data_IF_089707612501
#
_entry.id   IF_089707612501
#
_cell.length_a   1.000
_cell.length_b   1.000
_cell.length_c   1.000
_cell.angle_alpha   90.00
_cell.angle_beta   90.00
_cell.angle_gamma   90.00
#
_symmetry.space_group_name_H-M   'P 1'
#
loop_
_entity.id
_entity.type
_entity.pdbx_description
1 polymer ?
#
# COMPACT_ATOMS: atom_id res chain seq x y z
N UNK A 1 -14.04 -6.56 -28.57
CA UNK A 1 -13.62 -6.88 -27.74
C UNK A 1 -13.24 -8.67 -27.67
N UNK A 2 -14.38 -9.59 -27.79
CA UNK A 2 -14.85 -10.97 -27.74
C UNK A 2 -14.35 -10.99 -29.51
N UNK A 3 -14.39 -10.25 -30.54
CA UNK A 3 -14.55 -10.91 -31.83
C UNK A 3 -13.14 -10.88 -32.38
N UNK A 4 -12.62 -10.06 -31.79
CA UNK A 4 -11.42 -9.63 -32.64
C UNK A 4 -10.44 -10.82 -31.81
N UNK A 5 -10.52 -11.37 -30.36
CA UNK A 5 -9.70 -12.48 -29.67
C UNK A 5 -10.19 -13.67 -30.25
N UNK A 6 -11.43 -13.99 -30.86
CA UNK A 6 -11.79 -15.75 -31.38
C UNK A 6 -11.38 -15.47 -32.51
N UNK A 7 -11.11 -14.65 -33.53
CA UNK A 7 -10.52 -14.37 -34.71
C UNK A 7 -8.98 -14.92 -34.53
N UNK A 8 -8.25 -14.35 -34.33
CA UNK A 8 -6.95 -14.02 -33.40
C UNK A 8 -6.60 -15.90 -32.77
N UNK A 9 -7.73 -16.38 -32.34
CA UNK A 9 -7.18 -18.06 -32.33
C UNK A 9 -7.14 -18.74 -33.28
N UNK A 10 -7.83 -18.53 -34.24
CA UNK A 10 -7.89 -19.20 -35.91
C UNK A 10 -6.65 -18.64 -37.16
N UNK A 11 -6.15 -18.29 -36.33
CA UNK A 11 -4.59 -17.57 -37.13
C UNK A 11 -3.23 -18.16 -37.09
N UNK A 12 -2.86 -18.71 -38.27
CA UNK A 12 -1.32 -19.60 -38.36
C UNK A 12 -0.33 -18.43 -37.65
N UNK A 13 -0.01 -17.44 -38.31
CA UNK A 13 0.81 -16.24 -38.37
C UNK A 13 0.49 -15.41 -37.09
N UNK A 14 1.89 -15.38 -36.73
CA UNK A 14 2.27 -14.64 -35.17
C UNK A 14 1.76 -13.17 -35.68
N UNK A 15 1.85 -12.11 -36.28
CA UNK A 15 1.92 -11.42 -36.83
C UNK A 15 0.08 -11.07 -36.80
N UNK A 16 -0.37 -11.87 -37.35
CA UNK A 16 -1.70 -11.43 -38.13
C UNK A 16 -2.46 -11.58 -36.81
N UNK A 17 -2.38 -12.61 -35.65
CA UNK A 17 -2.54 -13.47 -34.64
C UNK A 17 -2.68 -11.85 -33.94
N UNK A 18 -0.88 -11.13 -33.62
CA UNK A 18 -1.45 -9.95 -32.72
C UNK A 18 -2.20 -9.02 -33.16
N UNK A 19 -2.25 -8.66 -34.43
CA UNK A 19 -3.39 -7.65 -35.16
C UNK A 19 -4.57 -7.76 -34.74
N UNK A 20 -5.11 -8.96 -34.90
CA UNK A 20 -6.74 -9.12 -34.57
C UNK A 20 -6.59 -9.01 -32.92
N UNK A 21 -6.05 -9.22 -32.41
CA UNK A 21 -6.09 -8.89 -30.49
C UNK A 21 -5.82 -7.70 -30.23
N UNK A 22 -5.09 -6.85 -30.99
CA UNK A 22 -4.80 -5.31 -31.08
C UNK A 22 -6.58 -4.77 -31.17
N UNK A 23 -6.97 -5.02 -32.37
CA UNK A 23 -8.38 -4.86 -32.63
C UNK A 23 -9.31 -5.42 -31.43
N UNK A 24 -9.14 -6.34 -31.03
CA UNK A 24 -9.85 -6.39 -29.75
C UNK A 24 -9.77 -5.35 -28.46
N UNK A 25 -8.46 -5.15 -28.11
CA UNK A 25 -8.17 -4.11 -27.01
C UNK A 25 -8.66 -2.59 -26.67
N UNK A 26 -8.85 -2.04 -28.34
CA UNK A 26 -9.30 -1.02 -28.35
C UNK A 26 -10.69 -1.19 -27.96
N UNK A 27 -11.83 -1.92 -27.65
CA UNK A 27 -12.39 -1.90 -26.30
C UNK A 27 -13.03 -1.26 -25.35
N UNK A 28 -11.16 -1.81 -24.57
CA UNK A 28 -10.95 -0.84 -23.28
C UNK A 28 -10.95 0.22 -23.60
N UNK A 29 -10.45 1.19 -24.59
CA UNK A 29 -10.23 2.94 -24.66
C UNK A 29 -11.50 3.28 -25.07
N UNK A 30 -12.24 2.69 -25.30
CA UNK A 30 -13.44 3.14 -25.45
C UNK A 30 -14.85 3.39 -23.98
N UNK A 31 -14.34 2.22 -23.14
CA UNK A 31 -14.71 2.35 -21.56
C UNK A 31 -13.94 3.64 -21.10
N UNK A 32 -12.97 3.61 -21.07
CA UNK A 32 -11.99 5.30 -20.78
C UNK A 32 -12.87 6.87 -20.98
N UNK A 33 -13.35 6.57 -23.00
CA UNK A 33 -14.06 7.64 -23.33
C UNK A 33 -15.65 7.90 -22.69
N UNK A 34 -16.18 6.48 -22.27
CA UNK A 34 -17.69 6.73 -21.84
C UNK A 34 -17.24 6.86 -20.68
N UNK A 35 -16.72 6.87 -19.51
CA UNK A 35 -16.36 6.98 -18.25
C UNK A 35 -16.28 8.11 -18.11
N UNK A 36 -15.85 9.02 -18.97
CA UNK A 36 -15.30 10.54 -18.91
C UNK A 36 -14.22 10.93 -17.78
N UNK A 37 -14.27 12.13 -17.51
CA UNK A 37 -13.36 12.92 -15.99
C UNK A 37 -13.95 12.67 -14.63
N UNK A 38 -15.32 12.33 -14.81
CA UNK A 38 -16.30 11.86 -13.39
C UNK A 38 -15.09 10.67 -12.34
N UNK A 39 -14.21 10.14 -12.69
CA UNK A 39 -13.23 9.25 -11.95
C UNK A 39 -11.98 9.25 -12.33
N UNK A 40 -11.84 10.13 -13.33
CA UNK A 40 -10.18 10.22 -13.56
C UNK A 40 -10.28 9.17 -15.02
N UNK A 41 -10.93 8.66 -15.51
CA UNK A 41 -11.32 8.12 -17.20
C UNK A 41 -10.46 8.33 -18.28
N UNK A 42 -9.88 9.56 -18.17
CA UNK A 42 -8.75 10.35 -19.23
C UNK A 42 -7.63 10.09 -19.01
N UNK A 43 -7.30 9.58 -17.23
CA UNK A 43 -5.92 9.93 -17.13
C UNK A 43 -6.02 7.95 -16.63
N UNK A 44 -6.84 7.07 -17.02
CA UNK A 44 -6.75 5.61 -16.99
C UNK A 44 -6.62 5.17 -18.37
N UNK A 45 -7.33 6.06 -19.44
CA UNK A 45 -7.00 6.04 -20.56
C UNK A 45 -5.80 6.30 -21.11
N UNK A 46 -5.50 7.24 -20.57
CA UNK A 46 -3.98 7.81 -21.68
C UNK A 46 -2.81 6.84 -20.72
N UNK A 47 -3.03 6.14 -19.50
CA UNK A 47 -2.01 5.40 -19.01
C UNK A 47 -2.32 4.10 -19.85
N UNK A 48 -2.90 3.71 -19.69
CA UNK A 48 -3.15 2.11 -20.92
C UNK A 48 -2.73 1.82 -21.84
N UNK A 49 -3.21 3.17 -22.61
CA UNK A 49 -2.53 3.33 -23.89
C UNK A 49 -1.16 3.29 -24.28
N UNK A 50 -0.43 4.50 -23.01
CA UNK A 50 0.87 4.33 -23.60
C UNK A 50 1.71 3.07 -22.93
N UNK A 51 1.25 2.10 -22.10
CA UNK A 51 1.76 0.95 -21.80
C UNK A 51 1.40 0.22 -22.87
N UNK A 52 0.44 0.14 -23.76
CA UNK A 52 -0.09 -0.86 -24.68
C UNK A 52 0.55 -0.58 -26.11
N UNK A 53 0.55 0.26 -26.36
CA UNK A 53 1.40 0.76 -27.60
C UNK A 53 2.69 0.44 -27.30
N UNK A 54 3.60 0.73 -26.25
CA UNK A 54 4.63 0.53 -25.98
C UNK A 54 5.12 -1.00 -25.84
N UNK A 55 4.18 -1.64 -25.17
CA UNK A 55 4.32 -3.14 -25.39
C UNK A 55 4.34 -3.62 -26.77
N UNK A 56 3.16 -3.35 -27.22
CA UNK A 56 2.74 -3.60 -28.71
C UNK A 56 4.29 -3.21 -29.79
N UNK A 57 4.54 -2.06 -29.61
CA UNK A 57 5.84 -2.31 -30.40
C UNK A 57 7.11 -3.32 -29.79
N UNK A 58 7.06 -3.39 -28.54
CA UNK A 58 8.04 -4.33 -27.90
C UNK A 58 7.81 -5.51 -28.93
N UNK A 59 6.92 -6.17 -28.79
CA UNK A 59 6.67 -7.48 -29.30
C UNK A 59 6.63 -7.83 -30.61
N UNK A 60 5.85 -6.63 -31.85
CA UNK A 60 6.46 -6.50 -33.22
C UNK A 60 7.54 -6.38 -33.49
N UNK A 61 8.65 -5.80 -32.66
CA UNK A 61 9.70 -5.54 -32.83
C UNK A 61 10.44 -6.91 -32.64
N UNK A 62 10.28 -7.88 -31.67
CA UNK A 62 10.69 -9.24 -31.18
C UNK A 62 10.52 -10.23 -32.71
N UNK A 63 8.71 -10.01 -33.22
CA UNK A 63 8.40 -11.10 -34.02
C UNK A 63 9.11 -10.66 -35.70
N UNK A 64 9.25 -9.23 -35.85
CA UNK A 64 10.03 -8.83 -36.96
C UNK A 64 11.87 -9.21 -37.02
N UNK A 65 12.03 -9.26 -36.16
CA UNK A 65 13.40 -9.72 -35.53
C UNK A 65 13.22 -11.27 -35.28
N UNK A 66 12.81 -12.35 -35.26
CA UNK A 66 12.93 -12.94 -35.15
C UNK A 66 12.17 -13.53 -36.81
N UNK A 67 11.37 -13.33 -37.29
CA UNK A 67 10.99 -13.47 -39.08
C UNK A 67 12.37 -12.88 -39.76
N UNK A 68 13.13 -12.34 -39.82
CA UNK A 68 14.28 -11.37 -40.23
C UNK A 68 15.35 -12.52 -40.25
N UNK A 69 15.39 -13.12 -39.24
CA UNK A 69 16.46 -14.98 -38.99
C UNK A 69 16.02 -16.11 -39.71
N UNK A 70 14.74 -16.63 -39.46
CA UNK A 70 14.04 -17.47 -39.73
C UNK A 70 13.40 -17.63 -41.43
N UNK A 71 12.82 -16.26 -41.70
CA UNK A 71 12.41 -16.30 -43.02
C UNK A 71 10.82 -16.49 -42.52
N UNK A 72 10.52 -17.06 -41.71
CA UNK A 72 9.12 -17.41 -41.23
C UNK A 72 8.37 -16.44 -40.46
N UNK A 73 6.77 -16.68 -40.04
CA UNK A 73 6.11 -16.67 -39.87
C UNK A 73 4.76 -17.09 -39.20
N UNK A 74 5.17 -18.23 -39.47
CA UNK A 74 4.33 -19.48 -38.73
C UNK A 74 4.39 -19.70 -37.27
N UNK A 75 3.42 -20.05 -36.62
CA UNK A 75 3.37 -19.92 -35.22
C UNK A 75 4.41 -21.00 -34.61
N UNK A 76 4.30 -22.25 -35.51
CA UNK A 76 5.08 -23.26 -35.03
C UNK A 76 6.42 -23.37 -35.24
N UNK A 77 6.83 -22.26 -35.63
CA UNK A 77 8.58 -22.02 -35.83
C UNK A 77 9.04 -21.43 -34.58
N UNK A 78 7.99 -20.90 -33.80
CA UNK A 78 8.77 -20.28 -31.96
C UNK A 78 8.51 -21.43 -31.46
N UNK A 79 8.73 -22.52 -31.70
CA UNK A 79 8.46 -23.67 -31.20
C UNK A 79 10.45 -24.12 -30.71
N UNK A 80 10.36 -24.28 -29.03
CA UNK A 80 12.15 -24.48 -28.82
C UNK A 80 12.45 -22.97 -29.39
N UNK A 81 12.08 -21.65 -29.08
CA UNK A 81 13.04 -20.32 -29.29
C UNK A 81 13.45 -20.38 -27.89
N UNK A 82 13.44 -21.23 -26.93
CA UNK A 82 14.51 -20.19 -25.97
C UNK A 82 15.67 -21.39 -25.46
N UNK A 83 15.68 -22.19 -26.80
CA UNK A 83 16.81 -22.99 -26.98
C UNK A 83 17.60 -22.78 -27.79
N UNK A 84 17.24 -22.05 -29.09
CA UNK A 84 17.58 -21.70 -29.89
C UNK A 84 18.29 -19.74 -29.70
N UNK A 85 17.67 -19.22 -28.84
CA UNK A 85 17.88 -17.59 -28.76
C UNK A 85 17.07 -17.37 -27.45
N UNK A 86 17.50 -17.17 -26.17
CA UNK A 86 17.04 -17.21 -24.64
C UNK A 86 17.04 -15.89 -24.85
N UNK A 87 17.41 -15.12 -24.86
CA UNK A 87 17.50 -13.30 -25.11
C UNK A 87 16.04 -13.10 -25.73
N UNK A 88 16.19 -13.51 -27.11
CA UNK A 88 14.70 -12.79 -28.12
C UNK A 88 13.60 -14.00 -27.08
N UNK A 89 13.60 -14.88 -27.18
CA UNK A 89 12.58 -15.52 -26.09
C UNK A 89 12.59 -14.41 -24.64
N UNK A 90 13.17 -14.57 -24.12
CA UNK A 90 13.09 -13.73 -22.82
C UNK A 90 12.48 -12.39 -22.80
N UNK A 91 13.10 -11.70 -24.22
CA UNK A 91 12.16 -10.12 -24.27
C UNK A 91 10.60 -10.58 -24.77
N UNK A 92 10.44 -11.36 -25.35
CA UNK A 92 9.18 -11.33 -26.07
C UNK A 92 8.32 -12.01 -24.93
N UNK A 93 8.81 -12.91 -24.10
CA UNK A 93 8.03 -13.32 -22.76
C UNK A 93 7.65 -12.32 -21.57
N UNK A 94 8.55 -11.26 -21.85
CA UNK A 94 8.20 -10.58 -20.93
C UNK A 94 7.01 -9.30 -21.61
N UNK A 95 7.31 -8.95 -22.98
CA UNK A 95 6.28 -8.22 -23.45
C UNK A 95 4.97 -8.46 -23.77
N UNK A 96 4.67 -9.83 -24.08
CA UNK A 96 3.21 -10.86 -23.99
C UNK A 96 2.91 -11.20 -22.26
N UNK A 97 3.53 -11.07 -21.44
CA UNK A 97 3.06 -11.53 -20.31
C UNK A 97 2.35 -10.06 -19.73
N UNK A 98 3.67 -8.94 -20.13
CA UNK A 98 3.09 -7.39 -19.87
C UNK A 98 1.53 -6.96 -20.15
N UNK A 99 1.39 -7.79 -21.35
CA UNK A 99 0.20 -7.59 -22.43
C UNK A 99 -0.81 -8.20 -21.67
N UNK A 100 -0.69 -9.19 -21.10
CA UNK A 100 -1.67 -10.36 -20.39
C UNK A 100 -2.11 -9.24 -18.71
N UNK A 101 -1.57 -8.37 -18.54
CA UNK A 101 -1.57 -7.95 -17.48
C UNK A 101 -1.12 -8.05 -16.37
N UNK A 102 -0.23 -9.61 -16.36
CA UNK A 102 0.49 -10.33 -14.99
C UNK A 102 0.96 -9.17 -13.83
N UNK A 103 0.28 -9.36 -12.75
CA UNK A 103 0.55 -8.24 -11.55
C UNK A 103 1.89 -8.08 -10.98
N UNK A 104 3.03 -8.88 -11.50
CA UNK A 104 4.48 -8.61 -11.38
C UNK A 104 4.95 -7.47 -12.49
N UNK A 105 4.28 -8.02 -13.49
CA UNK A 105 5.58 -6.78 -14.30
C UNK A 105 4.30 -5.66 -15.08
N UNK A 106 3.15 -5.11 -14.75
CA UNK A 106 1.94 -4.32 -15.03
C UNK A 106 1.67 -4.06 -13.77
N UNK A 107 1.87 -4.76 -13.03
CA UNK A 107 0.92 -4.74 -11.72
C UNK A 107 2.26 -3.99 -10.67
N UNK A 108 2.12 -2.51 -9.94
CA UNK A 108 2.46 -1.70 -8.84
C UNK A 108 2.77 -3.17 -7.70
N UNK A 109 4.61 -2.84 -7.76
CA UNK A 109 5.04 -3.42 -6.40
C UNK A 109 3.97 -2.55 -5.56
N UNK A 110 3.01 -3.47 -4.64
CA UNK A 110 1.37 -2.45 -4.32
C UNK A 110 2.12 -2.96 -2.45
N UNK A 111 3.08 -2.12 -2.16
CA UNK A 111 3.74 -1.78 -0.59
C UNK A 111 2.65 -1.73 0.26
N UNK A 112 1.74 -0.99 -0.04
CA UNK A 112 0.53 -0.65 1.06
C UNK A 112 -1.16 -1.55 0.85
N UNK A 113 -1.45 -1.53 2.20
CA UNK A 113 -2.42 -2.34 2.09
C UNK A 113 -3.75 -1.00 2.01
N UNK A 114 -4.36 -1.43 1.18
CA UNK A 114 -5.74 -0.91 0.65
C UNK A 114 -6.81 -1.52 0.24
N UNK A 115 -6.57 -2.99 1.47
CA UNK A 115 -7.43 -3.33 1.29
C UNK A 115 -9.06 -3.38 2.18
N UNK A 116 -9.93 -4.24 2.58
CA UNK A 116 -11.02 -3.97 3.77
C UNK A 116 -10.24 -3.58 4.88
N UNK A 117 -10.70 -2.53 5.03
CA UNK A 117 -9.99 -2.36 6.91
C UNK A 117 -11.25 -2.73 7.90
N UNK A 118 -11.82 -3.18 7.81
CA UNK A 118 -13.15 -3.38 8.54
C UNK A 118 -12.87 -5.26 8.77
N UNK A 119 -12.74 -5.73 8.01
CA UNK A 119 -12.23 -6.94 7.85
C UNK A 119 -11.19 -7.44 9.03
N UNK A 120 -9.39 -6.60 8.64
CA UNK A 120 -9.14 -6.61 9.29
C UNK A 120 -9.53 -6.10 11.40
N UNK A 121 -9.85 -5.63 11.50
CA UNK A 121 -10.25 -4.98 12.77
C UNK A 121 -11.58 -6.38 13.44
N UNK A 122 -12.30 -6.30 12.48
CA UNK A 122 -13.25 -7.94 13.25
C UNK A 122 -12.36 -9.14 13.43
N UNK A 123 -11.16 -9.45 13.06
CA UNK A 123 -10.00 -10.77 13.00
C UNK A 123 -9.25 -9.85 14.35
N UNK A 124 -8.22 -8.59 14.54
CA UNK A 124 -7.44 -8.28 15.37
C UNK A 124 -8.06 -7.74 16.88
N UNK A 125 -9.20 -7.21 16.44
CA UNK A 125 -9.88 -6.07 17.80
C UNK A 125 -9.89 -4.56 17.25
N UNK A 126 -9.57 -3.54 18.06
CA UNK A 126 -9.91 -2.15 17.90
C UNK A 126 -8.62 -1.50 17.67
N UNK A 127 -8.32 -0.69 16.24
CA UNK A 127 -7.35 -0.56 15.72
C UNK A 127 -7.60 1.04 15.45
N UNK A 128 -7.26 1.89 16.40
CA UNK A 128 -7.82 3.32 16.19
C UNK A 128 -6.67 4.26 15.36
N UNK A 129 -5.55 3.87 14.53
CA UNK A 129 -4.75 4.86 13.61
C UNK A 129 -5.73 4.07 11.99
N UNK A 130 -6.09 2.72 12.84
CA UNK A 130 -6.65 2.73 11.08
C UNK A 130 -7.64 2.82 10.43
N UNK A 131 -8.72 3.14 11.37
CA UNK A 131 -10.33 3.93 11.21
C UNK A 131 -10.64 4.26 11.96
N UNK A 132 -11.91 5.03 11.98
CA UNK A 132 -12.42 5.53 13.12
C UNK A 132 -14.02 4.60 13.08
N UNK A 133 -14.03 4.29 12.25
CA UNK A 133 -15.31 3.62 11.95
C UNK A 133 -15.37 2.33 13.34
N UNK A 134 -16.46 2.48 14.05
CA UNK A 134 -16.30 1.84 14.95
C UNK A 134 -17.29 1.04 14.60
N UNK A 135 -17.07 -0.49 15.19
CA UNK A 135 -17.95 -1.69 14.26
C UNK A 135 -19.28 -1.40 15.59
N UNK A 136 -20.81 -1.63 14.88
CA UNK A 136 -21.92 -1.56 15.43
C UNK A 136 -22.09 -2.56 16.50
N UNK A 137 -22.42 -2.11 17.47
CA UNK A 137 -22.38 -3.51 18.67
C UNK A 137 -23.65 -3.76 18.59
N UNK A 138 -23.39 -5.12 18.41
CA UNK A 138 -23.98 -6.57 18.71
C UNK A 138 -24.30 -6.94 16.63
N UNK A 139 -22.68 -6.60 15.68
CA UNK A 139 -22.61 -7.03 14.47
C UNK A 139 -21.21 -8.13 14.49
N UNK A 140 -20.78 -7.97 15.92
CA UNK A 140 -19.50 -9.30 16.07
C UNK A 140 -20.34 -10.76 16.44
N UNK A 141 -21.48 -10.30 16.84
CA UNK A 141 -22.71 -11.78 17.20
C UNK A 141 -23.55 -12.27 15.96
N UNK A 142 -23.60 -11.73 14.88
CA UNK A 142 -25.00 -11.77 13.73
C UNK A 142 -24.50 -12.72 12.72
N UNK A 143 -23.15 -12.61 12.31
CA UNK A 143 -22.58 -13.28 11.16
C UNK A 143 -21.25 -14.10 11.30
N UNK A 144 -21.82 -14.99 11.82
CA UNK A 144 -20.93 -16.57 11.98
C UNK A 144 -20.85 -17.63 12.96
N UNK A 145 -21.75 -17.80 13.83
CA UNK A 145 -21.83 -17.61 15.65
C UNK A 145 -21.69 -19.29 15.49
N UNK A 146 -21.85 -20.43 14.34
CA UNK A 146 -21.73 -21.60 15.28
C UNK A 146 -20.56 -22.15 14.64
N UNK A 147 -19.42 -21.39 13.56
CA UNK A 147 -18.54 -22.03 12.98
C UNK A 147 -16.86 -21.05 13.70
N UNK A 148 -17.48 -19.51 14.04
CA UNK A 148 -16.81 -19.25 15.43
C UNK A 148 -15.99 -19.34 16.98
N UNK A 149 -17.50 -20.01 17.35
CA UNK A 149 -17.68 -20.45 18.99
C UNK A 149 -16.65 -21.62 18.57
N UNK A 150 -16.75 -23.10 17.67
CA UNK A 150 -15.84 -23.83 17.49
C UNK A 150 -14.43 -23.18 17.21
N UNK A 151 -14.27 -22.20 16.94
CA UNK A 151 -12.64 -21.73 16.48
C UNK A 151 -12.14 -20.97 17.96
N UNK A 152 -12.85 -20.35 18.19
CA UNK A 152 -12.49 -19.56 19.97
C UNK A 152 -12.12 -20.70 21.12
N UNK A 153 -13.14 -21.73 20.92
CA UNK A 153 -12.64 -22.83 21.70
C UNK A 153 -11.09 -23.65 21.65
N UNK A 154 -10.73 -23.37 20.86
CA UNK A 154 -9.01 -24.03 20.39
C UNK A 154 -8.22 -23.16 21.21
N UNK A 155 -7.42 -23.59 22.05
CA UNK A 155 -6.38 -23.07 22.52
C UNK A 155 -5.49 -22.24 21.46
N UNK A 156 -5.18 -20.90 21.54
CA UNK A 156 -4.41 -20.49 20.71
C UNK A 156 -2.84 -20.49 20.72
N UNK A 157 -2.28 -21.76 19.66
CA UNK A 157 -0.97 -21.76 19.94
C UNK A 157 0.12 -20.45 20.25
N UNK A 158 0.84 -20.73 20.94
CA UNK A 158 2.03 -19.28 21.34
C UNK A 158 2.52 -18.62 19.90
N UNK A 159 2.69 -19.16 18.97
CA UNK A 159 3.27 -18.49 17.64
C UNK A 159 1.82 -17.87 17.10
N UNK A 160 0.76 -17.94 17.44
CA UNK A 160 -0.20 -17.12 16.77
C UNK A 160 -0.84 -16.02 17.83
N UNK A 161 -0.44 -16.20 18.90
CA UNK A 161 -0.74 -15.14 19.45
C UNK A 161 0.36 -13.82 19.54
N UNK A 162 1.75 -14.69 19.39
CA UNK A 162 2.93 -13.49 18.64
C UNK A 162 2.55 -12.57 17.53
N UNK A 163 2.13 -13.67 16.77
CA UNK A 163 1.35 -13.17 14.98
C UNK A 163 0.30 -12.25 14.97
N UNK A 164 -0.56 -12.50 16.24
CA UNK A 164 -1.55 -11.24 16.46
C UNK A 164 -0.86 -9.93 16.78
N UNK A 165 0.16 -10.31 17.66
CA UNK A 165 0.32 -8.57 18.62
C UNK A 165 0.79 -7.75 17.44
N UNK A 166 1.65 -9.17 16.60
CA UNK A 166 2.69 -8.20 15.62
C UNK A 166 1.89 -7.23 14.36
N UNK A 167 0.62 -8.22 14.27
CA UNK A 167 -0.39 -7.71 13.09
C UNK A 167 -0.86 -6.83 13.60
N UNK A 168 -1.41 -6.54 14.70
CA UNK A 168 -2.09 -5.51 15.28
C UNK A 168 -1.31 -4.12 15.19
N UNK A 169 -0.07 -4.28 15.48
CA UNK A 169 0.72 -2.85 15.44
C UNK A 169 1.30 -3.01 14.22
N UNK A 170 1.28 -3.61 12.87
CA UNK A 170 1.82 -3.37 11.80
C UNK A 170 0.23 -2.95 11.27
N UNK A 171 -0.84 -3.18 11.31
CA UNK A 171 -1.61 -2.77 10.55
C UNK A 171 -2.23 -1.25 11.71
N UNK A 172 -2.18 -1.09 12.86
CA UNK A 172 -2.25 0.07 13.49
C UNK A 172 -1.35 1.39 12.72
N UNK A 173 -0.22 1.38 12.74
CA UNK A 173 0.87 2.14 12.16
C UNK A 173 0.70 1.69 10.61
N UNK A 174 -0.09 1.49 9.79
CA UNK A 174 -0.14 1.33 8.93
C UNK A 174 1.36 0.70 7.73
N UNK A 175 1.75 -0.31 8.38
CA UNK A 175 3.39 -0.26 7.67
C UNK A 175 3.28 -1.56 7.17
N UNK A 176 4.04 -1.65 5.80
CA UNK A 176 4.37 -3.00 5.23
C UNK A 176 5.61 -3.62 6.17
N UNK A 177 5.49 -5.39 6.35
CA UNK A 177 6.59 -5.72 6.87
C UNK A 177 7.93 -5.63 6.67
N UNK A 178 8.23 -5.29 5.83
CA UNK A 178 9.73 -5.38 5.58
C UNK A 178 10.27 -3.67 6.14
N UNK A 179 8.99 -2.83 6.06
CA UNK A 179 9.61 -1.97 7.29
C UNK A 179 9.47 -1.92 8.58
N UNK A 180 8.66 -2.76 9.06
CA UNK A 180 8.19 -2.90 10.12
C UNK A 180 9.64 -3.71 10.70
N UNK A 181 10.22 -5.11 10.10
CA UNK A 181 11.45 -5.66 9.90
C UNK A 181 12.39 -4.73 10.71
N UNK A 182 12.45 -3.38 9.91
CA UNK A 182 13.54 -2.22 9.46
C UNK A 182 14.01 -1.72 10.72
N UNK A 183 12.33 -1.59 11.07
CA UNK A 183 12.38 -0.50 12.94
C UNK A 183 12.72 -1.75 14.00
N UNK A 184 12.27 -2.90 14.13
CA UNK A 184 12.33 -3.86 14.77
C UNK A 184 14.38 -4.24 14.79
N UNK A 185 15.14 -3.98 13.66
CA UNK A 185 16.69 -3.97 13.73
C UNK A 185 17.54 -3.25 14.31
N UNK A 186 16.52 -1.85 13.66
CA UNK A 186 17.20 -0.67 14.14
C UNK A 186 17.12 -0.66 16.09
N UNK A 187 15.94 -0.72 16.65
CA UNK A 187 15.05 -0.64 17.87
C UNK A 187 16.18 -2.08 18.71
N UNK A 188 16.38 -2.95 18.30
CA UNK A 188 17.13 -4.01 18.87
C UNK A 188 18.39 -3.70 19.01
N UNK A 189 19.35 -2.69 18.08
CA UNK A 189 20.80 -2.29 18.29
C UNK A 189 20.86 -0.97 18.90
N UNK A 190 19.21 -0.25 19.79
CA UNK A 190 19.66 0.71 20.39
C UNK A 190 19.72 0.22 21.99
N UNK A 191 20.42 0.97 22.73
CA UNK A 191 20.47 1.00 24.35
C UNK A 191 18.61 1.26 24.83
N UNK A 192 18.85 0.18 25.61
CA UNK A 192 17.58 0.05 25.90
C UNK A 192 16.36 -1.02 26.27
N UNK A 193 15.07 -1.02 26.08
CA UNK A 193 13.91 -2.41 26.10
C UNK A 193 14.00 -2.12 24.54
N UNK A 194 14.13 -2.85 23.66
CA UNK A 194 13.95 -3.19 22.36
C UNK A 194 12.80 -2.41 21.93
N UNK A 195 11.36 -3.00 23.06
CA UNK A 195 9.98 -3.09 22.81
C UNK A 195 9.56 -1.54 22.72
N UNK A 196 9.87 -0.79 23.84
CA UNK A 196 9.72 0.45 23.95
C UNK A 196 10.71 1.72 22.99
N UNK A 197 12.30 0.66 22.79
CA UNK A 197 12.01 1.68 21.37
C UNK A 197 11.76 1.14 20.35
N UNK A 198 11.44 0.70 19.57
CA UNK A 198 10.34 0.16 18.69
C UNK A 198 9.14 1.19 19.15
N UNK A 199 8.15 1.17 19.75
CA UNK A 199 7.10 1.99 20.08
C UNK A 199 7.12 3.46 19.68
N UNK A 200 8.54 3.97 20.59
CA UNK A 200 8.93 5.02 20.55
C UNK A 200 8.97 5.80 19.15
N UNK A 201 10.12 4.60 18.38
CA UNK A 201 10.54 4.90 16.81
C UNK A 201 9.18 4.77 16.01
N UNK A 202 8.13 4.26 16.17
CA UNK A 202 6.88 4.26 15.22
C UNK A 202 6.05 5.41 16.08
N UNK A 203 6.22 5.78 17.25
CA UNK A 203 5.38 6.90 17.33
C UNK A 203 5.80 7.82 16.60
N UNK A 204 6.78 8.42 17.13
CA UNK A 204 8.16 9.42 16.15
C UNK A 204 7.63 9.80 14.93
N UNK A 205 6.98 9.08 14.28
CA UNK A 205 6.52 8.97 12.78
C UNK A 205 5.81 10.64 12.92
N UNK A 206 6.21 11.41 11.46
CA UNK A 206 5.49 12.24 11.11
C UNK A 206 4.02 12.19 10.95
N UNK A 207 3.59 10.47 10.17
CA UNK A 207 2.20 10.30 10.05
C UNK A 207 1.59 10.04 11.12
N UNK A 208 1.93 9.75 12.28
CA UNK A 208 1.21 9.38 13.60
C UNK A 208 1.06 10.86 14.26
N UNK A 209 2.72 11.26 14.33
CA UNK A 209 2.17 12.46 15.17
C UNK A 209 1.09 13.35 14.53
N UNK A 210 0.89 13.79 13.05
CA UNK A 210 -0.06 13.93 12.68
C UNK A 210 -1.37 13.28 13.14
N UNK A 211 -1.75 12.11 12.72
CA UNK A 211 -2.85 11.76 14.04
C UNK A 211 -3.02 12.09 15.39
N UNK A 212 -1.61 11.69 16.18
CA UNK A 212 -2.14 11.90 17.37
C UNK A 212 -2.20 13.49 17.76
N UNK A 213 -1.78 14.55 16.89
CA UNK A 213 -2.26 15.97 16.76
C UNK A 213 -3.40 16.11 16.65
N UNK A 214 -4.58 15.19 16.25
CA UNK A 214 -5.67 15.26 15.64
C UNK A 214 -5.78 16.10 14.39
N UNK A 215 -4.87 16.61 13.71
CA UNK A 215 -4.81 17.36 12.25
C UNK A 215 -5.38 16.43 11.31
N UNK A 216 -5.32 15.02 11.46
CA UNK A 216 -6.01 14.00 10.53
C UNK A 216 -6.61 12.64 11.29
N UNK A 217 -8.15 12.15 10.88
CA UNK A 217 -8.60 11.47 11.68
C UNK A 217 -7.98 9.89 11.87
N UNK A 218 -7.18 9.46 10.78
CA UNK A 218 -6.52 8.05 10.74
C UNK A 218 -5.59 8.17 9.90
N UNK A 219 -4.40 7.15 10.78
CA UNK A 219 -3.01 7.33 10.25
C UNK A 219 -2.63 7.07 8.54
N UNK A 220 -3.87 6.48 7.73
CA UNK A 220 -3.40 6.44 6.47
C UNK A 220 -3.76 8.11 5.40
N UNK A 221 -4.93 8.72 6.33
CA UNK A 221 -5.64 10.14 5.83
C UNK A 221 -3.95 11.06 6.23
N UNK A 222 -3.28 10.97 7.38
CA UNK A 222 -1.87 11.63 8.03
C UNK A 222 -1.16 11.68 6.61
N UNK A 223 -0.96 10.19 6.10
CA UNK A 223 -0.24 10.17 5.16
C UNK A 223 -0.38 10.56 3.80
N UNK A 224 -1.67 10.43 3.93
CA UNK A 224 -1.51 11.09 2.79
C UNK A 224 -1.75 12.80 2.38
N UNK A 225 -1.90 13.28 3.38
CA UNK A 225 -1.77 14.88 3.70
C UNK A 225 -0.40 14.98 3.45
N UNK A 226 0.59 14.42 4.10
CA UNK A 226 1.65 14.26 4.36
C UNK A 226 2.50 13.69 2.82
N UNK A 227 2.00 13.05 1.95
CA UNK A 227 2.60 12.12 0.28
C UNK A 227 1.97 14.00 -0.57
N UNK A 228 1.17 14.43 -0.03
CA UNK A 228 0.25 15.55 -1.01
C UNK A 228 0.86 16.89 -0.72
N UNK A 229 1.76 16.82 0.14
CA UNK A 229 2.68 18.19 0.38
C UNK A 229 1.81 19.01 0.72
N UNK A 230 0.34 18.97 1.88
CA UNK A 230 0.01 19.44 2.53
C UNK A 230 0.62 20.26 4.24
N UNK A 231 1.74 19.03 4.44
CA UNK A 231 2.36 19.57 5.93
C UNK A 231 4.22 19.97 5.81
N UNK A 232 4.31 20.88 6.90
CA UNK A 232 5.80 21.73 6.45
C UNK A 232 6.02 21.13 7.90
N UNK A 233 6.93 20.84 7.93
CA UNK A 233 8.29 20.40 9.24
C UNK A 233 9.25 21.82 9.43
N UNK A 234 9.26 22.32 10.11
CA UNK A 234 10.09 23.25 10.62
C UNK A 234 10.06 24.84 9.72
N UNK A 235 9.03 24.91 8.71
CA UNK A 235 8.63 25.63 7.54
C UNK A 235 9.04 25.18 5.96
N UNK A 236 9.94 23.76 6.77
CA UNK A 236 9.97 23.21 4.92
C UNK A 236 9.31 21.94 5.04
N UNK A 237 8.39 22.16 3.45
CA UNK A 237 7.62 20.88 3.03
C UNK A 237 8.24 19.32 2.89
N UNK A 238 7.66 18.57 4.10
CA UNK A 238 7.80 17.02 4.45
C UNK A 238 6.96 16.56 3.27
N UNK A 239 7.35 15.87 2.66
CA UNK A 239 6.71 14.63 1.42
C UNK A 239 6.81 13.17 2.02
N UNK A 240 7.68 12.74 3.61
CA UNK A 240 7.76 11.46 3.44
C UNK A 240 7.27 11.44 4.93
N UNK A 241 6.43 9.98 4.76
CA UNK A 241 5.39 10.02 6.19
C UNK A 241 6.13 9.33 7.08
N UNK A 242 7.27 8.85 6.72
CA UNK A 242 8.01 7.88 7.71
C UNK A 242 9.22 9.21 7.94
N UNK A 243 9.04 10.08 8.19
CA UNK A 243 9.95 10.97 8.74
C UNK A 243 9.75 11.04 10.06
N UNK A 244 10.97 11.16 10.64
CA UNK A 244 11.62 10.84 12.24
C UNK A 244 11.24 12.59 12.59
N UNK A 245 10.37 12.89 13.62
CA UNK A 245 10.06 14.14 14.03
C UNK A 245 11.17 13.94 15.51
N UNK A 246 12.23 15.22 15.64
CA UNK A 246 13.25 15.01 16.84
C UNK A 246 12.20 16.58 17.53
N UNK A 247 12.41 16.29 18.91
CA UNK A 247 12.17 17.07 19.38
C UNK A 247 12.07 18.11 19.36
N UNK A 248 11.30 19.50 19.64
CA UNK A 248 11.61 20.83 18.81
C UNK A 248 11.06 20.76 17.71
N UNK A 249 10.78 20.25 17.28
CA UNK A 249 10.60 20.54 15.52
C UNK A 249 8.63 21.23 15.55
N UNK A 250 8.49 21.92 14.73
CA UNK A 250 7.18 22.61 14.34
C UNK A 250 6.71 21.79 13.61
N UNK A 251 5.03 21.94 13.70
CA UNK A 251 4.45 20.73 12.29
C UNK A 251 3.45 21.87 12.27
N UNK A 252 3.32 22.38 10.74
CA UNK A 252 2.14 23.89 10.27
C UNK A 252 1.64 22.84 9.13
N UNK A 253 0.57 23.58 8.89
CA UNK A 253 -0.19 23.21 7.99
C UNK A 253 0.31 24.51 6.99
N UNK A 254 0.15 23.63 5.03
CA UNK A 254 0.98 24.63 4.12
C UNK A 254 -0.47 25.67 4.05
N UNK A 255 0.18 26.81 3.95
CA UNK A 255 -0.24 28.25 2.92
C UNK A 255 -1.29 28.28 2.03
N UNK A 256 -2.06 27.44 1.96
CA UNK A 256 -3.16 27.17 1.23
C UNK A 256 -4.51 26.43 1.54
N UNK A 257 -5.65 27.37 1.14
CA UNK A 257 -6.86 27.24 1.67
C UNK A 257 -7.42 25.90 1.35
N UNK A 258 -7.25 24.68 0.37
CA UNK A 258 -7.51 23.45 0.49
C UNK A 258 -6.69 22.71 1.54
N UNK A 259 -5.73 22.85 1.87
CA UNK A 259 -4.73 22.30 2.86
C UNK A 259 -5.22 22.52 4.11
N UNK A 260 -5.55 23.64 4.85
CA UNK A 260 -6.54 24.32 5.60
C UNK A 260 -7.64 23.80 6.23
N UNK A 261 -8.21 23.76 4.92
CA UNK A 261 -9.89 23.32 5.25
C UNK A 261 -9.99 21.86 5.41
N UNK A 262 -8.59 20.96 5.01
CA UNK A 262 -9.05 19.23 4.97
C UNK A 262 -8.15 19.33 7.08
N UNK A 263 -7.48 19.71 7.20
CA UNK A 263 -6.34 19.52 8.61
C UNK A 263 -8.13 20.68 9.77
N UNK A 264 -8.72 21.50 9.24
CA UNK A 264 -9.57 21.90 9.90
C UNK A 264 -10.82 21.14 10.30
N UNK A 265 -11.20 20.40 9.25
CA UNK A 265 -12.41 19.33 9.07
C UNK A 265 -12.23 17.91 10.22
N UNK A 266 -10.74 17.93 9.94
CA UNK A 266 -10.14 16.74 10.56
C UNK A 266 -10.05 17.02 12.46
N UNK A 267 -9.68 18.16 12.73
CA UNK A 267 -9.95 18.68 13.94
C UNK A 267 -11.30 18.93 14.60
N UNK A 268 -12.40 19.28 13.95
CA UNK A 268 -13.36 19.09 14.01
C UNK A 268 -14.29 17.85 14.35
N UNK A 269 -13.82 16.95 13.70
CA UNK A 269 -14.29 15.19 13.36
C UNK A 269 -13.47 14.64 14.52
N UNK A 270 -12.27 14.97 14.67
CA UNK A 270 -11.79 13.92 15.42
C UNK A 270 -12.33 13.85 17.17
N UNK A 271 -12.40 12.85 17.65
CA UNK A 271 -12.83 13.02 19.34
C UNK A 271 -11.33 13.58 19.71
N UNK A 272 -11.57 14.01 20.74
CA UNK A 272 -10.57 14.97 21.49
C UNK A 272 -9.76 13.57 22.57
N UNK A 273 -9.48 13.03 21.97
CA UNK A 273 -8.85 11.96 23.07
C UNK A 273 -7.41 12.78 23.91
N UNK A 274 -7.58 12.19 25.25
CA UNK A 274 -6.26 13.26 25.74
C UNK A 274 -5.03 13.48 25.08
N UNK A 275 -4.10 14.21 24.51
CA UNK A 275 -3.29 14.76 23.99
C UNK A 275 -2.25 13.94 24.75
N UNK A 276 -1.34 13.09 24.42
CA UNK A 276 0.09 12.83 25.08
C UNK A 276 0.75 13.82 25.48
N UNK A 277 2.02 13.83 26.49
CA UNK A 277 2.92 15.14 27.07
C UNK A 277 3.39 15.48 26.19
N UNK A 278 3.81 14.69 25.31
CA UNK A 278 4.76 15.28 24.34
C UNK A 278 4.54 15.90 22.87
N UNK A 279 2.93 15.88 22.85
CA UNK A 279 2.96 17.10 22.12
C UNK A 279 2.09 18.28 22.25
N UNK A 280 2.43 19.24 21.91
CA UNK A 280 1.06 20.18 22.06
C UNK A 280 1.18 21.19 20.68
N UNK A 281 -0.70 21.31 21.20
CA UNK A 281 -1.70 21.65 19.73
C UNK A 281 -1.96 23.28 19.92
N UNK A 282 -1.55 23.98 19.22
CA UNK A 282 -2.62 25.10 19.38
C UNK A 282 -3.65 25.34 17.88
N UNK A 283 -5.08 25.11 18.15
CA UNK A 283 -6.08 24.79 17.44
C UNK A 283 -6.37 25.96 16.28
N UNK A 284 -5.79 27.76 16.73
CA UNK A 284 -5.69 28.61 16.26
C UNK A 284 -4.69 28.88 14.95
N UNK A 285 -3.74 28.76 15.05
CA UNK A 285 -2.66 28.26 14.19
C UNK A 285 -2.58 27.07 13.58
N UNK A 286 -2.93 26.19 13.30
CA UNK A 286 -2.77 24.72 12.87
C UNK A 286 -1.32 24.11 13.19
N UNK A 287 -0.64 24.93 14.61
CA UNK A 287 0.47 24.23 14.87
C UNK A 287 0.64 23.36 15.87
N UNK A 288 1.28 22.42 15.53
CA UNK A 288 1.68 21.31 16.29
C UNK A 288 3.62 21.16 16.96
N UNK A 289 3.59 21.24 18.40
CA UNK A 289 5.22 20.78 18.62
C UNK A 289 5.05 19.79 19.31
N UNK A 290 6.80 18.91 19.09
CA UNK A 290 7.13 18.25 19.59
C UNK A 290 7.95 18.50 20.31
N UNK A 291 7.00 18.50 21.83
CA UNK A 291 8.22 18.80 23.30
C UNK A 291 9.53 17.89 23.30
N UNK A 292 9.52 16.36 23.92
CA UNK A 292 10.31 15.45 24.02
C UNK A 292 9.73 14.38 23.19
N UNK A 293 10.41 13.11 23.69
CA UNK A 293 10.32 11.56 23.09
C UNK A 293 9.49 11.32 23.74
N UNK A 294 8.71 10.36 23.16
CA UNK A 294 7.63 9.75 24.14
C UNK A 294 8.02 8.30 24.98
N UNK A 295 7.32 8.67 26.10
CA UNK A 295 7.35 7.53 26.62
C UNK A 295 6.27 6.32 26.73
N UNK A 296 6.78 5.05 26.68
CA UNK A 296 5.62 3.67 26.29
C UNK A 296 4.47 3.72 26.97
N UNK A 297 4.77 4.97 28.18
CA UNK A 297 3.04 4.58 28.65
C UNK A 297 1.78 5.46 28.30
N UNK A 298 2.79 6.42 27.02
CA UNK A 298 1.81 7.62 26.40
C UNK A 298 1.31 7.11 25.38
N UNK A 299 1.31 5.56 25.04
CA UNK A 299 1.34 5.00 23.61
C UNK A 299 -0.09 4.46 23.78
N UNK A 300 -1.30 4.86 22.86
CA UNK A 300 -2.56 4.78 23.12
C UNK A 300 -3.21 3.82 22.47
N UNK A 301 -1.50 2.73 22.40
CA UNK A 301 -2.16 1.13 21.63
C UNK A 301 -2.08 -0.14 22.57
N UNK A 302 -3.14 -0.55 22.86
CA UNK A 302 -2.82 -0.89 24.06
C UNK A 302 -2.16 -2.94 23.80
N UNK A 303 -0.94 -3.11 23.86
CA UNK A 303 0.13 -4.13 23.10
C UNK A 303 1.23 -4.68 23.84
N UNK A 304 1.13 -5.97 23.59
CA UNK A 304 2.40 -6.39 24.21
C UNK A 304 3.53 -6.39 23.26
N UNK A 305 4.18 -5.40 24.13
CA UNK A 305 5.73 -5.24 23.05
C UNK A 305 6.37 -6.44 22.97
N UNK A 306 6.66 -7.36 24.00
CA UNK A 306 7.26 -8.20 24.06
C UNK A 306 7.68 -9.69 23.67
N UNK A 307 6.12 -9.50 22.98
CA UNK A 307 5.59 -10.48 22.24
C UNK A 307 5.72 -10.19 20.68
N UNK A 308 5.72 -9.16 20.35
CA UNK A 308 6.69 -8.83 19.08
C UNK A 308 7.65 -9.40 19.14
N UNK A 309 8.42 -8.35 19.57
CA UNK A 309 10.04 -8.86 19.95
C UNK A 309 9.99 -10.65 19.71
N UNK A 310 9.46 -10.93 20.82
CA UNK A 310 9.85 -12.64 20.37
C UNK A 310 9.49 -13.07 19.24
N UNK A 311 8.59 -12.91 18.36
CA UNK A 311 8.32 -12.90 16.99
C UNK A 311 9.39 -12.67 16.26
N UNK A 312 10.19 -12.15 16.17
CA UNK A 312 11.35 -11.91 15.05
C UNK A 312 12.45 -12.20 15.98
N UNK A 313 12.86 -12.59 16.72
CA UNK A 313 13.89 -13.32 17.06
C UNK A 313 14.05 -14.42 16.71
N UNK A 314 12.73 -15.41 16.76
CA UNK A 314 12.72 -16.58 16.40
C UNK A 314 13.29 -16.80 15.03
N UNK A 315 12.35 -15.80 13.93
CA UNK A 315 12.79 -15.45 12.86
C UNK A 315 14.38 -15.45 11.91
N UNK A 316 15.15 -14.88 13.23
CA UNK A 316 16.37 -14.80 12.57
C UNK A 316 17.12 -16.05 13.09
N UNK A 317 16.96 -17.15 13.74
CA UNK A 317 17.45 -17.91 14.33
C UNK A 317 17.54 -19.19 13.26
N UNK A 318 16.26 -19.08 12.33
CA UNK A 318 16.33 -20.38 10.87
C UNK A 318 16.53 -19.52 10.06
#
# INVERSE_FOLDING_TARGET
MILGNLIAITQTSMKRMLAYSSIGQIGYVIIGIIVGDSNGGYASMITYMLFYISMNIGTFACIVLFGLRTGTDNIRDYAGLYTKDPFLALSLALCLLSLGGLPPLAGVFMSRYRGPRLKKIRRLGALPGLTSKQLPVGSEQSRSSEKREKREKREKSYYSIRLEEKQKLRFHYGLPERQLLKYVRIAGKAKGSTGQVLLQLLEMRLDNILFRLGMAVTIPQARQLVNHRHVLVNGRIVNIPSYRCKPEDIITAKDEQKSRTLIQNSLQSAPREKLPTHLTLDPSQYKGLVNQIIDSQWVGLKIKELLVVEYYSRQTKT
#
